data_IF_941638808865
#
_entry.id   IF_941638808865
#
_cell.length_a   1.000
_cell.length_b   1.000
_cell.length_c   1.000
_cell.angle_alpha   90.00
_cell.angle_beta   90.00
_cell.angle_gamma   90.00
#
_symmetry.space_group_name_H-M   'P 1'
#
loop_
_entity.id
_entity.type
_entity.pdbx_description
1 polymer ?
#
# COMPACT_ATOMS: atom_id res chain seq x y z
N UNK A 1 1.38 -2.47 -0.53
CA UNK A 1 0.28 -2.51 -0.23
C UNK A 1 0.32 -1.21 0.55
N UNK A 2 -0.85 -0.30 0.84
CA UNK A 2 -1.38 0.40 1.80
C UNK A 2 -2.58 0.13 2.70
N UNK A 3 -2.84 0.48 3.66
CA UNK A 3 -4.20 0.41 4.50
C UNK A 3 -4.18 1.76 5.08
N UNK A 4 -5.09 2.42 4.96
CA UNK A 4 -5.77 4.07 5.39
C UNK A 4 -7.12 3.31 5.95
N UNK A 5 -7.18 4.03 7.52
CA UNK A 5 -8.49 4.02 8.02
C UNK A 5 -8.88 5.66 7.87
N UNK A 6 -10.06 5.81 7.24
CA UNK A 6 -11.21 6.82 7.07
C UNK A 6 -12.37 7.45 7.61
N UNK A 7 -11.85 8.44 7.51
CA UNK A 7 -13.60 9.39 7.48
C UNK A 7 -13.86 9.43 6.62
N UNK A 8 -15.09 9.72 6.42
CA UNK A 8 -15.91 9.91 5.23
C UNK A 8 -15.66 10.61 3.72
N UNK A 9 -14.75 10.93 3.03
CA UNK A 9 -14.79 10.81 1.71
C UNK A 9 -13.36 10.47 0.82
N UNK A 10 -13.74 9.82 -0.55
CA UNK A 10 -12.16 10.19 -1.69
C UNK A 10 -11.28 9.26 -1.41
N UNK A 11 -10.83 7.64 -2.04
CA UNK A 11 -9.65 7.16 -2.99
C UNK A 11 -8.40 8.28 -3.36
N UNK A 12 -7.59 7.66 -3.69
CA UNK A 12 -6.78 7.26 -4.45
C UNK A 12 -4.80 7.18 -3.73
N UNK A 13 -4.18 6.63 -4.37
CA UNK A 13 -2.82 5.83 -4.36
C UNK A 13 -1.79 5.84 -5.71
N UNK A 14 -0.31 6.04 -5.62
CA UNK A 14 0.57 5.15 -4.63
C UNK A 14 1.81 6.17 -4.92
N UNK A 15 3.41 5.58 -4.63
CA UNK A 15 3.90 5.12 -3.88
C UNK A 15 4.73 5.64 -2.37
N UNK A 16 5.24 4.64 -2.12
CA UNK A 16 6.88 4.97 -1.00
C UNK A 16 6.76 5.92 0.04
N UNK A 17 7.79 5.95 1.15
CA UNK A 17 7.89 6.99 2.46
C UNK A 17 7.26 8.35 1.68
N UNK A 18 6.19 9.09 2.85
CA UNK A 18 5.42 10.04 2.32
C UNK A 18 6.38 10.95 1.78
N UNK A 19 6.70 11.51 0.33
CA UNK A 19 7.46 12.49 0.11
C UNK A 19 7.53 13.50 0.19
N UNK A 20 7.94 14.47 1.11
CA UNK A 20 7.48 15.35 1.22
C UNK A 20 8.43 16.11 0.56
N UNK A 21 7.73 17.01 -0.28
CA UNK A 21 8.17 17.75 -1.55
C UNK A 21 9.35 18.94 -1.39
N UNK A 22 10.04 19.12 -0.21
CA UNK A 22 10.67 19.79 0.49
C UNK A 22 11.84 19.29 0.41
N UNK A 23 12.05 17.85 0.43
CA UNK A 23 12.97 16.99 0.63
C UNK A 23 13.43 15.95 -0.38
N UNK A 24 12.28 15.40 -1.07
CA UNK A 24 12.17 13.83 -2.05
C UNK A 24 11.58 15.10 -3.17
N UNK A 25 12.76 14.52 -4.02
CA UNK A 25 12.18 14.87 -5.58
C UNK A 25 12.67 16.33 -6.21
N UNK A 26 13.11 17.53 -5.10
CA UNK A 26 13.83 18.74 -5.54
C UNK A 26 12.93 19.62 -6.17
N UNK A 27 11.65 19.46 -6.04
CA UNK A 27 10.08 20.54 -6.74
C UNK A 27 10.80 21.63 -6.58
N UNK A 28 10.69 22.90 -7.55
CA UNK A 28 10.28 24.29 -7.93
C UNK A 28 9.24 24.60 -7.84
N UNK A 29 8.46 24.03 -8.11
CA UNK A 29 6.94 24.58 -8.47
C UNK A 29 6.16 23.77 -7.85
N UNK A 30 4.95 24.30 -6.96
CA UNK A 30 3.38 23.76 -6.55
C UNK A 30 3.16 22.58 -7.68
N UNK A 31 3.25 22.72 -9.21
CA UNK A 31 3.00 21.78 -9.76
C UNK A 31 3.59 20.16 -9.81
N UNK A 32 4.82 20.22 -9.76
CA UNK A 32 5.83 19.09 -9.28
C UNK A 32 5.74 18.54 -7.92
N UNK A 33 5.38 19.38 -6.83
CA UNK A 33 5.09 18.99 -5.82
C UNK A 33 4.25 17.62 -5.49
N UNK A 34 3.28 17.84 -6.56
CA UNK A 34 2.27 16.67 -6.72
C UNK A 34 2.80 15.60 -7.68
N UNK A 35 2.93 14.66 -7.04
CA UNK A 35 3.70 13.61 -7.69
C UNK A 35 3.58 12.05 -7.07
N UNK A 36 3.48 11.06 -7.72
CA UNK A 36 3.21 9.82 -7.13
C UNK A 36 3.92 9.31 -6.12
N UNK A 37 4.91 9.80 -5.67
CA UNK A 37 5.40 9.94 -4.30
C UNK A 37 5.14 10.51 -3.20
N UNK A 38 4.11 11.91 -3.87
CA UNK A 38 3.72 13.06 -2.61
C UNK A 38 2.27 12.88 -2.49
N UNK A 39 1.88 12.23 -3.02
CA UNK A 39 -0.05 12.52 -2.96
C UNK A 39 -0.46 12.15 -1.62
N UNK A 40 0.05 11.47 -0.28
CA UNK A 40 -0.75 10.68 0.66
C UNK A 40 -0.09 11.81 1.39
N UNK A 41 1.42 12.55 1.81
CA UNK A 41 1.76 13.91 2.19
C UNK A 41 0.68 14.80 2.14
N UNK A 42 0.20 14.80 0.54
CA UNK A 42 -1.11 15.97 0.72
C UNK A 42 -2.47 15.40 0.68
N UNK A 43 -2.61 14.41 1.10
CA UNK A 43 -3.35 13.76 1.42
C UNK A 43 -4.21 13.81 3.32
N UNK A 44 -2.51 13.96 4.18
CA UNK A 44 -2.44 14.16 5.14
C UNK A 44 -2.76 15.31 5.63
N UNK A 45 -2.22 16.52 4.92
CA UNK A 45 -2.17 18.25 4.85
C UNK A 45 -3.74 18.68 4.33
N UNK A 46 -4.25 17.83 3.60
CA UNK A 46 -5.75 17.94 3.51
C UNK A 46 -7.01 17.58 4.32
N UNK A 47 -6.03 16.89 5.77
CA UNK A 47 -7.16 16.05 6.33
C UNK A 47 -7.82 14.71 6.24
N UNK A 48 -7.33 14.08 5.05
CA UNK A 48 -8.12 13.08 4.81
C UNK A 48 -7.47 11.41 5.59
N UNK A 49 -6.64 11.92 6.09
CA UNK A 49 -5.89 10.80 6.48
C UNK A 49 -6.25 10.76 7.85
N UNK A 50 -6.56 9.40 8.85
CA UNK A 50 -6.29 9.17 9.95
C UNK A 50 -4.80 8.95 10.60
N UNK A 51 -4.90 8.86 12.02
CA UNK A 51 -3.43 8.73 12.38
C UNK A 51 -3.78 7.05 12.94
N UNK A 52 -4.34 6.02 12.20
CA UNK A 52 -4.06 4.86 12.23
C UNK A 52 -3.50 3.87 11.17
N UNK A 53 -3.42 4.61 10.08
CA UNK A 53 -3.22 4.38 9.14
C UNK A 53 -1.79 3.23 8.72
N UNK A 54 -1.31 2.32 7.54
CA UNK A 54 0.16 1.73 7.96
C UNK A 54 0.51 1.65 5.93
N UNK A 55 1.84 1.57 6.48
CA UNK A 55 2.63 1.12 5.12
C UNK A 55 2.83 -0.23 5.06
N UNK A 56 2.79 -1.31 4.00
CA UNK A 56 3.32 -2.55 4.14
C UNK A 56 4.00 -2.62 2.91
N UNK A 57 4.81 -3.65 2.80
CA UNK A 57 6.13 -4.02 2.32
C UNK A 57 6.96 -3.30 1.79
N UNK A 58 7.25 -1.84 2.54
CA UNK A 58 8.53 -0.86 2.46
C UNK A 58 9.84 -1.74 2.21
N UNK A 59 10.68 -1.10 1.02
CA UNK A 59 11.98 -1.63 0.95
C UNK A 59 12.84 -0.82 0.19
N UNK A 60 13.80 -0.92 -0.99
CA UNK A 60 14.35 -0.08 -1.68
C UNK A 60 15.66 0.40 -0.55
N UNK A 61 16.70 1.28 -1.35
CA UNK A 61 17.35 2.43 -0.79
C UNK A 61 16.88 2.84 0.75
N UNK A 62 17.55 2.74 1.68
CA UNK A 62 17.15 3.27 2.63
C UNK A 62 17.09 5.15 2.72
N UNK A 63 15.53 5.14 3.33
CA UNK A 63 14.99 6.29 3.00
C UNK A 63 15.62 7.30 4.05
N UNK A 64 16.30 8.78 4.78
CA UNK A 64 16.81 8.86 5.53
C UNK A 64 15.67 9.03 6.68
N UNK A 65 16.53 9.36 8.15
CA UNK A 65 15.57 9.30 9.08
C UNK A 65 14.55 11.26 9.43
N UNK A 66 14.71 11.52 8.26
CA UNK A 66 13.74 12.42 8.23
C UNK A 66 12.70 11.99 7.13
N UNK A 67 12.57 11.18 6.46
CA UNK A 67 11.24 10.51 5.56
C UNK A 67 10.68 9.45 6.58
N UNK A 68 11.52 9.09 7.58
CA UNK A 68 11.02 8.10 8.62
C UNK A 68 10.57 8.62 9.64
N UNK A 69 10.91 9.83 10.19
CA UNK A 69 10.07 10.88 10.72
C UNK A 69 8.85 11.32 9.98
N UNK A 70 9.10 11.25 8.81
CA UNK A 70 7.62 12.63 8.22
C UNK A 70 6.18 11.62 8.16
N UNK A 71 6.91 10.25 7.28
CA UNK A 71 5.23 9.05 7.78
C UNK A 71 4.99 8.98 9.16
N UNK A 72 5.57 9.12 10.33
CA UNK A 72 5.20 8.94 11.74
C UNK A 72 3.92 10.34 11.90
N UNK A 73 4.60 11.22 11.68
CA UNK A 73 3.90 12.62 11.72
C UNK A 73 2.86 12.75 11.18
N UNK A 74 2.75 12.55 10.08
CA UNK A 74 1.49 11.94 9.07
C UNK A 74 0.43 10.71 9.53
N UNK A 75 0.75 10.30 10.80
CA UNK A 75 0.17 9.02 11.19
C UNK A 75 0.26 7.56 10.28
N UNK A 76 1.19 7.68 9.62
CA UNK A 76 1.89 6.00 9.61
C UNK A 76 2.41 5.29 10.04
N UNK A 77 2.20 4.11 10.46
CA UNK A 77 3.58 3.14 10.89
C UNK A 77 4.08 2.34 9.58
N UNK A 78 5.00 1.24 9.78
CA UNK A 78 5.53 0.46 9.09
C UNK A 78 5.68 -0.34 9.37
N UNK A 79 5.46 -1.36 8.10
CA UNK A 79 6.20 -2.97 7.99
C UNK A 79 6.82 -3.12 6.76
N UNK A 80 8.34 -3.93 6.84
CA UNK A 80 8.86 -3.84 5.90
C UNK A 80 8.90 -5.30 5.24
N UNK A 81 9.13 -5.12 3.97
CA UNK A 81 9.21 -6.59 3.13
C UNK A 81 9.78 -7.64 4.00
N UNK A 82 10.87 -7.60 4.54
CA UNK A 82 11.80 -8.23 5.26
C UNK A 82 11.56 -8.48 6.50
N UNK A 83 10.25 -8.21 7.04
CA UNK A 83 9.60 -8.36 8.56
C UNK A 83 8.85 -9.75 8.04
N UNK A 84 8.48 -10.16 7.38
CA UNK A 84 7.58 -11.28 6.77
C UNK A 84 8.57 -12.42 7.44
N UNK A 85 9.72 -12.57 6.82
CA UNK A 85 11.05 -13.55 7.18
C UNK A 85 11.27 -13.91 8.90
N UNK A 86 10.58 -13.00 9.53
CA UNK A 86 10.81 -12.94 10.89
C UNK A 86 9.23 -13.29 11.47
N UNK A 87 8.28 -12.93 11.30
CA UNK A 87 6.44 -12.82 11.94
C UNK A 87 5.60 -13.77 10.92
N UNK A 88 6.18 -14.05 9.56
CA UNK A 88 5.47 -14.77 8.40
C UNK A 88 4.39 -13.91 8.20
N UNK A 89 3.59 -14.26 7.22
CA UNK A 89 2.05 -13.39 6.86
C UNK A 89 0.83 -13.53 8.10
N UNK A 90 1.00 -13.96 8.93
CA UNK A 90 0.18 -13.70 9.90
C UNK A 90 0.62 -13.34 10.92
N UNK A 91 1.80 -12.57 11.24
CA UNK A 91 2.01 -11.60 12.01
C UNK A 91 1.77 -9.98 11.26
N UNK A 92 2.41 -10.18 9.91
CA UNK A 92 1.93 -9.02 9.22
C UNK A 92 0.50 -8.84 9.61
N UNK A 93 -0.58 -9.81 9.02
CA UNK A 93 -1.98 -9.80 9.23
C UNK A 93 -2.08 -8.60 10.21
N UNK A 94 -1.58 -9.66 11.52
CA UNK A 94 -2.08 -9.38 12.88
C UNK A 94 -1.43 -7.87 13.26
N UNK A 95 -0.28 -7.14 12.93
CA UNK A 95 0.16 -5.67 12.87
C UNK A 95 -0.61 -5.06 12.31
N UNK A 96 -1.18 -5.18 11.05
CA UNK A 96 -2.21 -4.59 10.39
C UNK A 96 -3.68 -4.49 11.10
N UNK A 97 -4.24 -5.71 11.91
CA UNK A 97 -5.09 -5.39 12.31
C UNK A 97 -5.35 -4.52 13.58
N UNK A 98 -4.51 -4.98 14.63
CA UNK A 98 -3.98 -4.03 15.55
C UNK A 98 -4.21 -2.43 15.22
N UNK A 99 -3.21 -2.11 13.88
CA UNK A 99 -2.73 -0.97 14.05
C UNK A 99 -4.08 -0.33 13.18
N UNK A 100 -5.03 -0.74 12.33
CA UNK A 100 -6.30 -0.15 11.70
C UNK A 100 -7.64 -0.01 12.35
N UNK A 101 -7.18 -1.39 13.41
CA UNK A 101 -8.66 -1.70 14.27
C UNK A 101 -9.68 -1.69 13.59
N UNK A 102 -10.75 -1.37 14.15
CA UNK A 102 -12.40 -1.22 13.35
C UNK A 102 -12.81 -0.58 12.76
N UNK A 103 -11.78 0.97 12.18
CA UNK A 103 -12.17 1.58 11.20
C UNK A 103 -12.74 1.61 9.83
N UNK A 104 -13.41 2.34 9.23
CA UNK A 104 -13.91 2.28 8.08
C UNK A 104 -12.03 2.38 6.98
N UNK A 105 -11.90 1.30 6.33
CA UNK A 105 -10.43 1.11 5.27
C UNK A 105 -11.08 1.32 4.46
N UNK A 106 -9.69 1.88 3.60
CA UNK A 106 -9.04 1.93 2.06
C UNK A 106 -7.99 1.11 1.64
N UNK A 107 -8.54 -0.07 1.33
CA UNK A 107 -7.02 -0.82 0.61
C UNK A 107 -6.69 -1.17 -0.13
N UNK A 108 -5.15 -0.79 -0.51
CA UNK A 108 -4.46 -0.45 -2.14
C UNK A 108 -3.29 -1.05 -1.95
N UNK A 109 -3.37 -1.97 -2.87
CA UNK A 109 -1.64 -2.52 -3.59
C UNK A 109 -1.05 -1.74 -4.68
N UNK A 110 -0.22 -1.04 -4.85
CA UNK A 110 0.88 -0.76 -5.79
C UNK A 110 1.39 -2.36 -6.13
N UNK A 111 1.82 -2.85 -7.02
CA UNK A 111 2.23 -4.24 -7.75
C UNK A 111 3.74 -3.72 -7.85
N UNK A 112 4.62 -2.51 -7.48
CA UNK A 112 5.62 -2.41 -7.29
C UNK A 112 5.43 -3.17 -5.57
N UNK A 113 4.96 -3.15 -5.10
CA UNK A 113 5.22 -4.16 -3.68
C UNK A 113 5.33 -5.77 -3.41
N UNK A 114 5.27 -6.34 -4.57
CA UNK A 114 5.46 -7.39 -4.65
C UNK A 114 6.97 -7.49 -5.59
N UNK A 115 7.06 -8.69 -5.66
CA UNK A 115 9.00 -8.93 -6.11
C UNK A 115 8.45 -8.95 -7.78
N UNK A 116 9.05 -8.42 -8.57
CA UNK A 116 9.56 -8.01 -9.80
C UNK A 116 9.00 -9.87 -10.77
N UNK A 117 10.04 -10.86 -10.04
CA UNK A 117 9.79 -11.92 -10.10
C UNK A 117 8.08 -12.25 -10.03
N UNK A 118 7.13 -11.94 -10.08
CA UNK A 118 5.75 -12.04 -9.59
C UNK A 118 5.34 -10.66 -10.59
N UNK A 119 5.54 -9.40 -10.01
CA UNK A 119 4.81 -8.11 -11.48
C UNK A 119 6.25 -8.05 -12.06
N UNK A 120 6.92 -7.86 -12.85
CA UNK A 120 7.84 -7.44 -13.76
C UNK A 120 7.56 -5.54 -14.19
N UNK A 121 5.81 -5.72 -14.69
CA UNK A 121 5.84 -4.42 -15.03
C UNK A 121 4.93 -3.34 -14.61
N UNK A 122 6.03 -2.60 -13.72
CA UNK A 122 5.96 -1.41 -13.03
C UNK A 122 7.05 -0.37 -13.29
N UNK A 123 6.82 0.95 -13.21
CA UNK A 123 7.53 1.86 -13.76
C UNK A 123 8.97 1.99 -12.31
N UNK A 124 8.70 1.64 -10.94
CA UNK A 124 9.33 1.42 -10.14
C UNK A 124 9.73 -0.03 -9.28
N UNK A 125 10.62 -0.65 -10.43
CA UNK A 125 10.85 -2.50 -9.75
C UNK A 125 11.88 -2.33 -8.78
N UNK A 126 11.90 -2.64 -7.76
CA UNK A 126 12.54 -3.23 -6.91
C UNK A 126 12.81 -4.54 -5.89
N UNK A 127 13.67 -5.46 -5.97
CA UNK A 127 14.35 -6.66 -5.73
C UNK A 127 13.66 -6.74 -4.15
N UNK A 128 13.48 -7.96 -3.72
CA UNK A 128 12.81 -8.53 -2.83
C UNK A 128 11.34 -7.95 -2.18
N UNK A 129 10.33 -8.18 -2.67
CA UNK A 129 9.47 -7.76 -2.37
C UNK A 129 8.56 -9.33 -1.91
N UNK A 130 7.07 -9.17 -1.37
CA UNK A 130 6.19 -10.45 -1.67
C UNK A 130 5.88 -11.05 -2.32
N UNK A 131 6.10 -11.97 -2.69
CA UNK A 131 5.65 -13.33 -3.31
C UNK A 131 4.05 -12.66 -3.48
N UNK A 132 3.35 -12.94 -4.96
CA UNK A 132 1.84 -12.56 -5.08
C UNK A 132 0.82 -13.91 -3.90
N UNK A 133 1.59 -14.84 -3.58
CA UNK A 133 1.01 -15.67 -2.43
C UNK A 133 1.00 -15.19 -1.24
N UNK A 134 2.05 -14.43 -0.78
CA UNK A 134 2.22 -13.47 0.32
C UNK A 134 1.17 -12.99 0.61
N UNK A 135 1.38 -11.88 -0.23
CA UNK A 135 0.09 -10.52 -0.63
C UNK A 135 -1.29 -10.76 -0.91
N UNK A 136 -1.48 -11.97 -1.13
CA UNK A 136 -2.88 -13.14 -1.10
C UNK A 136 -3.17 -13.79 0.14
N UNK A 137 -2.21 -14.06 0.74
CA UNK A 137 -2.97 -14.55 2.08
C UNK A 137 -2.96 -13.42 3.26
N UNK A 138 -2.65 -12.40 2.89
CA UNK A 138 -2.35 -11.42 4.03
C UNK A 138 -3.50 -10.67 3.58
N UNK A 139 -4.08 -10.42 2.46
CA UNK A 139 -5.55 -9.94 2.04
C UNK A 139 -6.52 -10.53 2.55
N UNK A 140 -6.66 -12.04 2.00
CA UNK A 140 -7.42 -12.72 2.54
C UNK A 140 -7.52 -12.74 4.39
N UNK A 141 -6.69 -12.57 5.34
CA UNK A 141 -6.71 -12.41 6.84
C UNK A 141 -6.93 -10.91 7.24
N UNK A 142 -7.76 -10.39 6.15
CA UNK A 142 -7.95 -9.01 6.71
C UNK A 142 -9.73 -8.90 6.73
N UNK A 143 -10.51 -9.98 6.23
CA UNK A 143 -11.61 -10.64 6.44
C UNK A 143 -12.40 -9.97 7.64
N UNK A 144 -13.78 -9.23 7.61
CA UNK A 144 -13.74 -9.00 8.57
C UNK A 144 -13.66 -7.67 9.77
N UNK A 145 -12.81 -6.63 8.84
CA UNK A 145 -12.90 -5.91 8.32
C UNK A 145 -13.52 -4.74 7.46
N UNK A 146 -13.71 -3.44 7.85
CA UNK A 146 -14.43 -2.49 7.23
C UNK A 146 -14.22 -2.07 6.08
N UNK A 147 -14.21 -2.86 4.99
CA UNK A 147 -13.60 -2.22 3.95
C UNK A 147 -14.43 -1.49 2.92
N UNK A 148 -13.71 -0.37 3.05
CA UNK A 148 -15.15 0.87 2.56
C UNK A 148 -14.61 1.15 0.55
N UNK A 149 -13.53 0.56 0.66
CA UNK A 149 -13.20 0.94 -1.02
C UNK A 149 -11.52 0.35 -1.16
N UNK A 150 -11.05 0.21 -2.47
CA UNK A 150 -9.88 -0.17 -2.84
C UNK A 150 -9.69 0.08 -4.49
N UNK A 151 -7.90 0.32 -4.31
CA UNK A 151 -7.69 0.48 -5.58
C UNK A 151 -6.40 -0.55 -5.90
N UNK A 152 -5.81 -0.86 -7.22
CA UNK A 152 -4.46 -1.18 -7.85
C UNK A 152 -3.88 -0.82 -8.71
N UNK A 153 -2.57 -0.56 -8.37
CA UNK A 153 -1.93 0.61 -8.98
C UNK A 153 -0.80 0.50 -9.52
N UNK A 154 0.48 1.45 -10.09
CA UNK A 154 1.50 1.08 -10.88
C UNK A 154 1.78 0.34 -11.78
N UNK A 155 0.41 -0.39 -12.01
CA UNK A 155 0.72 -1.43 -13.60
C UNK A 155 0.74 -1.01 -14.86
N UNK A 156 1.81 -0.94 -15.54
CA UNK A 156 2.56 -0.34 -16.64
C UNK A 156 2.39 -1.53 -17.81
N UNK A 157 1.37 -2.01 -18.21
CA UNK A 157 1.42 -2.87 -19.77
C UNK A 157 1.99 -3.03 -20.61
N UNK A 158 3.14 -1.85 -20.84
CA UNK A 158 4.12 -1.74 -22.20
C UNK A 158 5.23 -2.57 -21.23
N UNK A 159 6.09 -3.02 -20.43
CA UNK A 159 6.71 -3.67 -19.64
C UNK A 159 6.35 -5.01 -19.19
N UNK A 160 5.49 -5.31 -19.30
CA UNK A 160 4.63 -6.53 -18.81
C UNK A 160 5.28 -7.65 -20.08
N UNK A 161 5.27 -8.82 -19.55
CA UNK A 161 5.66 -10.34 -20.43
C UNK A 161 4.62 -10.24 -21.14
N UNK A 162 5.25 -11.03 -22.80
CA UNK A 162 4.06 -11.96 -23.57
C UNK A 162 3.22 -12.99 -22.08
N UNK A 163 3.04 -12.88 -20.99
CA UNK A 163 2.26 -14.10 -20.34
C UNK A 163 1.24 -13.29 -19.95
N UNK A 164 1.34 -11.56 -20.19
CA UNK A 164 0.50 -10.41 -18.89
C UNK A 164 0.65 -10.63 -17.41
N UNK A 165 1.90 -11.27 -16.46
CA UNK A 165 2.02 -11.88 -15.37
C UNK A 165 1.16 -10.71 -14.16
N UNK A 166 2.10 -9.07 -14.98
CA UNK A 166 1.59 -8.36 -13.79
C UNK A 166 0.41 -7.82 -13.86
N UNK A 167 -0.52 -7.94 -15.01
CA UNK A 167 -1.81 -7.69 -15.49
C UNK A 167 -3.02 -8.81 -14.87
N UNK A 168 -2.58 -10.09 -14.82
CA UNK A 168 -2.98 -10.98 -14.07
C UNK A 168 -3.03 -11.32 -12.75
N UNK A 169 -1.69 -10.65 -12.31
CA UNK A 169 -1.86 -10.92 -10.63
C UNK A 169 -2.29 -9.42 -10.31
N UNK A 170 -2.69 -7.96 -10.64
CA UNK A 170 -3.23 -7.19 -10.54
C UNK A 170 -5.12 -7.34 -10.45
N UNK A 171 -5.51 -8.32 -11.44
CA UNK A 171 -6.53 -8.42 -11.62
C UNK A 171 -7.17 -9.56 -10.26
N UNK A 172 -6.57 -10.75 -10.13
CA UNK A 172 -6.64 -11.41 -8.87
C UNK A 172 -6.29 -10.40 -7.51
N UNK A 173 -5.61 -9.40 -7.38
CA UNK A 173 -6.04 -8.74 -6.43
C UNK A 173 -7.00 -7.83 -5.88
N UNK A 174 -7.54 -7.27 -7.34
CA UNK A 174 -8.96 -6.63 -7.50
C UNK A 174 -9.75 -7.71 -6.65
N UNK A 175 -9.62 -8.53 -7.48
CA UNK A 175 -10.84 -9.85 -6.67
C UNK A 175 -10.66 -10.21 -5.66
N UNK A 176 -9.87 -10.00 -4.48
CA UNK A 176 -9.36 -9.92 -3.07
C UNK A 176 -10.27 -8.72 -2.59
N UNK A 177 -9.53 -7.90 -3.56
CA UNK A 177 -9.99 -6.40 -2.87
C UNK A 177 -11.47 -6.30 -2.57
N UNK A 178 -12.06 -6.54 -3.86
CA UNK A 178 -13.73 -6.63 -3.89
C UNK A 178 -14.34 -7.65 -2.58
N UNK A 179 -13.77 -8.86 -2.76
CA UNK A 179 -14.10 -9.66 -1.56
C UNK A 179 -14.42 -9.55 -0.54
N UNK A 180 -13.22 -8.62 0.43
CA UNK A 180 -13.13 -7.70 1.45
C UNK A 180 -14.49 -6.86 1.36
N UNK A 181 -14.71 -6.42 0.40
CA UNK A 181 -15.72 -5.03 0.50
C UNK A 181 -17.41 -5.69 0.53
N UNK A 182 -17.60 -7.38 0.12
CA UNK A 182 -18.83 -8.18 0.10
C UNK A 182 -19.21 -9.00 1.11
N UNK A 183 -17.58 -9.87 1.54
CA UNK A 183 -17.66 -10.59 2.51
C UNK A 183 -18.30 -9.83 4.08
N UNK A 184 -18.96 -10.50 4.43
CA UNK A 184 -19.15 -10.06 6.01
C UNK A 184 -19.63 -11.47 6.63
N UNK A 185 -19.10 -11.37 8.06
CA UNK A 185 -19.68 -12.15 8.98
C UNK A 185 -20.96 -13.05 8.71
N UNK A 186 -21.58 -13.83 8.39
CA UNK A 186 -22.33 -14.47 8.96
C UNK A 186 -22.29 -14.50 10.49
N UNK A 187 -22.97 -13.43 11.47
CA UNK A 187 -23.37 -13.50 12.63
C UNK A 187 -24.13 -14.10 12.86
N UNK A 188 -23.98 -15.63 13.45
CA UNK A 188 -24.96 -16.72 14.10
C UNK A 188 -24.68 -15.88 15.84
#
# INVERSE_FOLDING_TARGET
>A
MRILDQSPLSTLTHTWTLGNPYYFGGNVTDYQSVNHGTYLHWAHEKGLLTNSSIHAAIRGPYPGPKDVQHDEKCGFDRILARDIDKIGTQGIIKKIRDRVGSGAIYITVDVDSMDPANTPASGTVEPGGWTSRELLTILDGLEGLNVVGGDVVEVSPPFDTVAELTSITAAQVADSIISLMIIKDEKN
#
